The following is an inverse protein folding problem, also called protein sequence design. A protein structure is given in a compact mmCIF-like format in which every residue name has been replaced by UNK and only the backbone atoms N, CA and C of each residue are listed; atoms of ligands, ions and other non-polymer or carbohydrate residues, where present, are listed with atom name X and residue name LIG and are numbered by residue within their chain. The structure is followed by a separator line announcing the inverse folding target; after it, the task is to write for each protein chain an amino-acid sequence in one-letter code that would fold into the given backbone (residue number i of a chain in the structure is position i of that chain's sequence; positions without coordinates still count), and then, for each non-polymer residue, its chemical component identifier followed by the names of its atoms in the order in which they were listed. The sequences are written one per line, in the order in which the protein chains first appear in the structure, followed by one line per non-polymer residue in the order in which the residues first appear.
data_IF_715150847155
#
_entry.id   IF_715150847155
#
_cell.length_a   1.000
_cell.length_b   1.000
_cell.length_c   1.000
_cell.angle_alpha   90.00
_cell.angle_beta   90.00
_cell.angle_gamma   90.00
#
_symmetry.space_group_name_H-M   'P 1'
#
loop_
_entity.id
_entity.type
_entity.pdbx_description
1 polymer ?
#
# COMPACT_ATOMS: atom_id res chain seq x y z
N UNK A 1 4.71 21.96 16.84
CA UNK A 1 5.36 23.08 16.00
C UNK A 1 4.54 23.70 14.81
N UNK A 2 2.99 23.78 15.44
CA UNK A 2 2.09 24.13 14.30
C UNK A 2 1.96 25.51 14.06
N UNK A 3 2.36 25.57 15.54
CA UNK A 3 2.36 27.48 15.67
C UNK A 3 4.15 28.26 15.60
N UNK A 4 4.86 27.07 14.70
CA UNK A 4 6.34 27.73 14.37
C UNK A 4 6.56 29.13 13.51
N UNK A 5 7.16 29.98 14.12
CA UNK A 5 7.84 30.76 13.66
C UNK A 5 9.52 31.12 13.31
N UNK A 6 10.28 31.82 12.58
CA UNK A 6 11.20 32.06 12.19
C UNK A 6 12.34 33.54 12.23
N UNK A 7 13.29 33.34 12.88
CA UNK A 7 14.17 34.77 13.27
C UNK A 7 14.70 34.74 11.56
N UNK A 8 15.11 36.13 11.48
CA UNK A 8 15.93 36.96 10.34
C UNK A 8 17.46 35.53 10.60
N UNK A 9 17.77 35.21 11.53
CA UNK A 9 18.96 34.50 11.74
C UNK A 9 18.94 32.86 11.09
N UNK A 10 17.41 32.46 10.71
CA UNK A 10 17.09 31.37 10.02
C UNK A 10 16.77 30.13 10.86
N UNK A 11 16.55 30.17 12.36
CA UNK A 11 16.26 29.79 13.01
C UNK A 11 14.59 29.84 13.78
N UNK A 12 14.22 28.42 13.84
CA UNK A 12 12.20 28.50 14.15
C UNK A 12 12.42 27.68 15.55
N UNK A 13 11.24 28.69 15.81
CA UNK A 13 10.72 28.62 17.82
C UNK A 13 8.95 28.22 17.38
N UNK A 14 8.45 27.37 18.46
CA UNK A 14 7.14 27.67 18.31
C UNK A 14 7.05 28.45 18.84
N UNK A 15 5.72 29.17 19.55
CA UNK A 15 4.68 29.93 20.04
C UNK A 15 5.76 30.31 21.50
N UNK A 16 5.30 29.42 22.01
CA UNK A 16 5.84 29.75 23.49
C UNK A 16 8.24 30.22 23.36
N UNK A 17 8.59 29.66 22.54
CA UNK A 17 9.66 29.88 22.26
C UNK A 17 10.43 31.13 22.10
N UNK A 18 9.15 31.52 20.73
CA UNK A 18 9.30 33.28 20.35
C UNK A 18 9.25 34.40 21.64
N UNK A 19 8.07 34.09 22.44
CA UNK A 19 7.79 34.81 23.42
C UNK A 19 9.10 34.75 24.53
N UNK A 20 9.89 34.02 24.60
CA UNK A 20 10.94 34.21 25.25
C UNK A 20 12.23 34.90 24.52
N UNK A 21 12.31 34.48 23.34
CA UNK A 21 13.49 35.21 22.39
C UNK A 21 13.33 36.84 22.36
N UNK A 22 11.65 36.99 22.27
CA UNK A 22 11.05 38.85 21.94
C UNK A 22 11.09 39.38 23.23
N UNK A 23 11.34 38.19 24.36
CA UNK A 23 11.80 39.66 26.44
C UNK A 23 13.43 39.45 25.99
N UNK A 24 14.52 38.25 25.50
CA UNK A 24 15.44 38.47 25.48
C UNK A 24 16.25 39.31 24.48
N UNK A 25 15.40 39.79 23.45
CA UNK A 25 16.01 40.65 22.01
C UNK A 25 17.02 39.84 21.64
N UNK A 26 16.89 38.76 21.84
CA UNK A 26 18.38 37.36 21.18
C UNK A 26 17.74 36.69 21.01
N UNK A 27 18.78 35.71 19.69
CA UNK A 27 18.13 34.43 19.41
C UNK A 27 19.27 33.49 20.38
N UNK A 28 18.56 32.33 21.25
CA UNK A 28 19.26 31.53 22.41
C UNK A 28 20.43 30.60 21.51
N UNK A 29 19.87 30.44 19.92
CA UNK A 29 21.00 29.38 19.27
C UNK A 29 22.24 29.96 19.14
N UNK A 30 21.94 31.26 18.58
CA UNK A 30 23.14 32.08 17.89
C UNK A 30 23.37 33.59 18.45
N UNK A 31 22.95 33.81 19.45
CA UNK A 31 23.00 35.10 20.03
C UNK A 31 22.81 36.17 18.85
N UNK A 32 21.92 36.03 18.05
CA UNK A 32 21.72 37.15 17.43
C UNK A 32 20.79 37.99 17.90
N UNK A 33 21.08 39.48 17.51
CA UNK A 33 20.24 40.17 17.86
C UNK A 33 19.08 40.21 17.38
N UNK A 34 17.65 40.30 17.72
CA UNK A 34 16.23 40.31 16.98
C UNK A 34 15.17 41.14 17.28
N UNK A 35 14.61 41.98 16.58
CA UNK A 35 13.65 42.68 16.37
C UNK A 35 12.31 41.90 16.24
N UNK A 36 11.32 42.67 17.10
CA UNK A 36 10.18 41.74 17.62
C UNK A 36 9.21 42.10 15.95
N UNK A 37 9.30 43.08 15.28
CA UNK A 37 8.82 43.29 14.16
C UNK A 37 9.05 41.95 12.74
N UNK A 38 10.75 41.49 13.25
CA UNK A 38 11.72 40.55 12.40
C UNK A 38 11.07 39.47 12.59
N UNK A 39 10.30 38.90 13.70
CA UNK A 39 9.95 37.52 13.54
C UNK A 39 8.89 37.18 12.74
N UNK A 40 8.76 36.30 11.84
CA UNK A 40 7.61 35.58 11.24
C UNK A 40 7.48 34.33 11.35
N UNK A 41 6.06 33.75 11.12
CA UNK A 41 5.60 32.70 10.57
C UNK A 41 6.44 31.65 9.47
N UNK A 42 6.71 30.68 10.03
CA UNK A 42 7.32 29.42 9.29
C UNK A 42 6.37 28.90 8.74
N UNK A 43 6.05 29.20 7.73
CA UNK A 43 4.85 28.50 6.80
C UNK A 43 5.39 27.07 6.10
N UNK A 44 6.10 27.34 5.47
CA UNK A 44 7.08 25.34 5.50
C UNK A 44 7.14 24.60 6.57
N UNK A 45 7.96 24.60 7.26
CA UNK A 45 7.81 24.05 8.75
C UNK A 45 6.25 23.15 9.09
N UNK A 46 5.86 24.44 9.16
CA UNK A 46 4.12 24.19 9.59
C UNK A 46 3.43 23.48 8.69
N UNK A 47 3.88 23.64 6.95
CA UNK A 47 3.15 22.45 6.33
C UNK A 47 3.87 21.33 6.35
N UNK A 48 5.18 21.32 6.33
CA UNK A 48 5.38 19.76 6.62
C UNK A 48 4.98 18.92 8.00
N UNK A 49 5.18 19.98 9.32
CA UNK A 49 4.55 19.27 10.00
C UNK A 49 2.84 18.60 10.13
N UNK A 50 2.75 18.92 9.40
CA UNK A 50 0.54 18.93 9.01
C UNK A 50 0.93 17.90 8.00
N UNK A 51 1.72 18.05 7.08
CA UNK A 51 1.71 16.70 6.08
C UNK A 51 1.96 15.43 6.87
N UNK A 52 3.27 15.44 7.61
CA UNK A 52 3.60 14.54 8.48
C UNK A 52 2.10 13.73 9.68
N UNK A 53 1.96 14.89 9.82
CA UNK A 53 0.93 14.40 11.13
C UNK A 53 -0.47 13.56 10.30
N UNK A 54 -0.43 13.82 8.75
CA UNK A 54 -1.70 13.60 7.78
C UNK A 54 -1.08 12.04 7.57
N UNK A 55 0.05 11.82 7.19
CA UNK A 55 0.87 10.29 6.79
C UNK A 55 0.65 9.70 7.65
N UNK A 56 0.61 10.35 9.02
CA UNK A 56 1.43 9.24 10.10
C UNK A 56 -0.22 8.82 10.42
N UNK A 57 -1.36 9.60 10.48
CA UNK A 57 -2.77 9.21 10.79
C UNK A 57 -3.27 8.55 9.22
N UNK A 58 -2.65 8.40 8.09
CA UNK A 58 -2.88 7.71 7.16
C UNK A 58 -2.40 6.63 7.22
N UNK A 59 -1.50 6.15 8.21
CA UNK A 59 -0.98 5.09 8.36
C UNK A 59 -1.40 4.42 9.17
N UNK A 60 -1.93 4.75 10.26
CA UNK A 60 -2.58 4.52 11.38
C UNK A 60 -3.67 3.75 11.02
N UNK A 61 -4.35 4.70 10.31
CA UNK A 61 -6.14 4.28 9.42
C UNK A 61 -6.00 3.28 8.43
N UNK A 62 -4.71 3.11 7.64
CA UNK A 62 -4.01 1.64 6.75
C UNK A 62 -4.16 0.83 7.89
N UNK A 63 -3.77 0.76 8.95
CA UNK A 63 -3.49 -0.61 9.92
C UNK A 63 -4.53 -1.04 10.47
N UNK A 64 -5.77 0.00 10.40
CA UNK A 64 -7.06 -0.39 11.51
C UNK A 64 -7.48 -1.01 10.36
N UNK A 65 -7.84 -0.37 9.27
CA UNK A 65 -8.29 -0.97 8.06
C UNK A 65 -8.07 -2.63 7.54
N UNK A 66 -6.89 -2.58 8.12
CA UNK A 66 -6.88 -4.64 7.83
C UNK A 66 -7.19 -5.01 8.98
N UNK A 67 -7.56 -4.12 10.15
CA UNK A 67 -7.86 -4.75 11.17
C UNK A 67 -9.48 -4.90 11.41
N UNK A 68 -10.22 -3.96 10.59
CA UNK A 68 -11.49 -4.14 10.28
C UNK A 68 -11.90 -4.33 9.34
N UNK A 69 -11.22 -5.11 8.35
CA UNK A 69 -11.88 -5.63 7.14
C UNK A 69 -12.17 -7.26 8.17
N UNK A 70 -11.07 -7.90 8.92
CA UNK A 70 -11.48 -9.57 9.66
C UNK A 70 -13.08 -8.96 9.89
N UNK A 71 -13.97 -8.05 10.44
CA UNK A 71 -15.04 -7.90 11.29
C UNK A 71 -15.90 -8.28 10.77
N UNK A 72 -16.02 -7.02 8.95
CA UNK A 72 -17.03 -6.97 8.60
C UNK A 72 -17.30 -8.33 7.45
N UNK A 73 -16.46 -9.37 7.73
CA UNK A 73 -16.74 -10.60 6.51
C UNK A 73 -17.59 -11.11 7.14
N UNK A 74 -17.98 -11.54 8.59
CA UNK A 74 -18.52 -12.37 9.09
C UNK A 74 -20.14 -12.19 9.25
N UNK A 75 -20.41 -11.56 8.65
CA UNK A 75 -22.34 -10.91 8.38
C UNK A 75 -22.58 -11.16 6.87
N UNK A 76 -21.86 -11.25 5.99
CA UNK A 76 -22.48 -11.85 4.71
C UNK A 76 -22.69 -13.05 3.83
N UNK A 77 -22.57 -14.16 4.96
CA UNK A 77 -22.52 -15.73 4.32
C UNK A 77 -23.83 -15.82 4.43
N UNK A 78 -25.30 -15.48 4.11
CA UNK A 78 -26.70 -16.50 3.78
C UNK A 78 -26.88 -15.99 2.19
N UNK A 79 -26.97 -16.77 1.58
CA UNK A 79 -27.42 -16.30 -0.09
C UNK A 79 -27.12 -17.14 -1.08
N UNK A 80 -26.89 -18.21 -0.59
CA UNK A 80 -27.14 -19.54 -1.95
C UNK A 80 -27.85 -18.81 -3.28
N UNK A 81 -27.07 -18.68 -4.58
CA UNK A 81 -27.56 -19.24 -5.53
C UNK A 81 -26.59 -18.59 -6.82
N UNK A 82 -25.98 -19.69 -7.63
CA UNK A 82 -25.65 -20.00 -9.00
C UNK A 82 -25.06 -18.75 -9.64
N UNK A 83 -24.15 -18.88 -10.69
CA UNK A 83 -23.53 -18.22 -11.81
C UNK A 83 -24.52 -17.88 -13.05
N UNK A 84 -23.88 -17.04 -13.63
CA UNK A 84 -22.65 -15.88 -14.02
C UNK A 84 -23.94 -14.73 -14.51
N UNK A 85 -23.22 -13.54 -14.29
CA UNK A 85 -22.51 -12.69 -15.26
C UNK A 85 -22.12 -11.22 -14.88
N UNK A 86 -21.73 -10.86 -15.51
CA UNK A 86 -20.72 -9.63 -15.45
C UNK A 86 -21.21 -8.73 -15.50
N UNK A 87 -21.12 -7.78 -14.24
CA UNK A 87 -22.08 -6.59 -14.33
C UNK A 87 -20.76 -5.66 -14.46
N UNK A 88 -20.69 -5.75 -15.48
CA UNK A 88 -19.60 -4.36 -16.22
C UNK A 88 -19.93 -3.11 -15.51
N UNK A 89 -19.37 -3.03 -14.50
CA UNK A 89 -18.93 -1.21 -14.11
C UNK A 89 -18.04 -0.98 -15.12
N UNK A 90 -17.97 0.52 -15.57
CA UNK A 90 -17.16 0.67 -16.06
C UNK A 90 -16.37 1.93 -15.12
N UNK A 91 -15.29 0.98 -14.39
CA UNK A 91 -14.61 0.97 -13.86
C UNK A 91 -12.92 0.47 -14.34
N UNK A 92 -11.84 0.73 -14.02
CA UNK A 92 -10.87 0.30 -14.41
C UNK A 92 -11.43 -1.18 -13.53
N UNK A 93 -11.07 -2.47 -14.63
CA UNK A 93 -11.20 -4.07 -14.01
C UNK A 93 -10.02 -4.37 -13.20
N UNK A 94 -9.63 -4.61 -12.47
CA UNK A 94 -8.47 -4.97 -11.62
C UNK A 94 -8.88 -6.61 -12.03
N UNK A 95 -8.31 -7.50 -12.49
CA UNK A 95 -8.16 -8.81 -12.55
C UNK A 95 -8.04 -9.52 -11.36
N UNK A 96 -7.13 -8.83 -10.11
CA UNK A 96 -6.97 -9.83 -8.96
C UNK A 96 -7.09 -8.96 -8.11
N UNK A 97 -7.81 -9.81 -7.02
CA UNK A 97 -7.59 -9.19 -5.45
C UNK A 97 -6.71 -9.75 -4.87
N UNK A 98 -6.34 -8.61 -3.57
CA UNK A 98 -5.86 -8.90 -2.68
C UNK A 98 -5.81 -10.52 -1.93
N UNK A 99 -5.10 -10.84 -1.78
CA UNK A 99 -5.07 -12.19 -1.48
C UNK A 99 -5.64 -13.38 -2.31
N UNK A 100 -5.18 -12.80 -3.63
CA UNK A 100 -5.40 -13.62 -4.96
C UNK A 100 -4.53 -14.61 -4.78
N UNK A 101 -4.45 -15.83 -4.80
CA UNK A 101 -3.66 -16.78 -5.67
C UNK A 101 -3.23 -17.11 -7.15
N UNK A 102 -1.67 -16.73 -7.38
CA UNK A 102 -2.21 -16.15 -8.78
C UNK A 102 -0.32 -16.97 -9.50
N UNK A 103 -0.22 -17.52 -10.71
CA UNK A 103 0.75 -17.81 -11.47
C UNK A 103 1.43 -17.00 -11.74
N UNK A 104 2.48 -16.64 -11.49
CA UNK A 104 3.55 -15.61 -12.35
C UNK A 104 3.95 -16.48 -14.04
N UNK A 105 3.28 -16.32 -14.84
CA UNK A 105 3.24 -16.58 -16.19
C UNK A 105 4.72 -15.90 -16.79
N UNK A 106 4.72 -14.70 -16.22
CA UNK A 106 6.01 -13.75 -17.20
C UNK A 106 5.68 -12.96 -18.52
N UNK A 107 6.42 -12.37 -19.08
CA UNK A 107 6.80 -11.29 -20.42
C UNK A 107 8.24 -11.44 -20.06
N UNK A 108 8.69 -10.96 -21.45
CA UNK A 108 9.91 -10.48 -21.61
C UNK A 108 11.07 -9.35 -21.20
N UNK A 109 10.10 -8.88 -19.71
CA UNK A 109 10.79 -8.17 -18.63
C UNK A 109 10.84 -8.72 -17.50
N UNK A 110 9.78 -10.04 -16.97
CA UNK A 110 10.16 -11.00 -16.12
C UNK A 110 11.41 -11.57 -15.93
N UNK A 111 11.87 -11.68 -14.95
CA UNK A 111 12.98 -12.73 -14.47
C UNK A 111 12.33 -13.98 -14.60
N UNK A 112 13.11 -14.79 -15.07
CA UNK A 112 12.81 -16.44 -15.22
C UNK A 112 12.99 -16.59 -13.86
N UNK A 113 13.69 -16.54 -12.79
CA UNK A 113 13.74 -17.20 -11.79
C UNK A 113 12.46 -16.83 -11.19
N UNK A 114 11.12 -16.36 -11.68
CA UNK A 114 10.12 -16.06 -10.84
C UNK A 114 8.82 -16.94 -11.72
N UNK A 115 9.11 -17.24 -12.73
CA UNK A 115 8.31 -17.50 -13.86
C UNK A 115 8.06 -19.03 -13.18
N UNK A 116 6.10 -19.37 -13.25
CA UNK A 116 6.08 -20.68 -13.38
C UNK A 116 5.43 -20.62 -11.80
N UNK A 117 6.01 -19.49 -11.01
CA UNK A 117 6.22 -19.47 -9.46
C UNK A 117 4.60 -19.45 -8.87
N UNK A 118 4.06 -19.78 -8.17
CA UNK A 118 3.08 -19.17 -7.13
C UNK A 118 3.17 -18.42 -6.17
N UNK A 119 2.54 -17.22 -6.19
CA UNK A 119 2.47 -16.26 -5.78
C UNK A 119 1.40 -15.54 -5.21
N UNK A 120 0.63 -14.74 -3.71
CA UNK A 120 0.23 -14.00 -3.41
C UNK A 120 -0.19 -12.71 -3.69
N UNK A 121 -1.17 -12.12 -4.51
CA UNK A 121 -1.44 -10.74 -4.72
C UNK A 121 -1.64 -10.31 -3.23
N UNK A 122 -0.41 -9.21 -2.71
CA UNK A 122 -0.02 -8.25 -1.69
C UNK A 122 -0.77 -7.43 -1.49
N UNK A 123 -0.61 -6.54 -2.76
CA UNK A 123 -0.83 -5.07 -2.56
C UNK A 123 -1.29 -4.56 -4.29
N UNK A 124 -2.13 -4.24 -4.68
CA UNK A 124 -3.02 -3.86 -6.05
C UNK A 124 -2.13 -2.50 -6.02
N UNK A 125 -1.45 -1.97 -7.19
CA UNK A 125 -0.94 -0.65 -7.36
C UNK A 125 -1.63 0.29 -8.59
N UNK A 126 -1.44 0.85 -8.88
CA UNK A 126 -1.64 1.85 -10.20
C UNK A 126 -1.21 0.96 -11.45
N UNK A 127 -2.43 1.47 -12.65
CA UNK A 127 -2.26 0.99 -13.84
C UNK A 127 -2.01 -0.81 -14.19
N UNK A 128 -2.67 -1.52 -13.15
CA UNK A 128 -2.66 -2.83 -13.35
C UNK A 128 -1.12 -3.28 -12.92
N UNK A 129 -0.42 -2.38 -12.16
CA UNK A 129 0.65 -3.51 -11.64
C UNK A 129 0.15 -3.60 -10.27
N UNK A 130 0.96 -5.02 -9.42
CA UNK A 130 0.79 -6.05 -8.85
C UNK A 130 2.00 -6.06 -7.66
N UNK A 131 2.30 -6.15 -6.82
CA UNK A 131 2.87 -6.63 -5.73
C UNK A 131 2.75 -8.31 -4.98
N UNK A 132 2.93 -9.05 -5.88
CA UNK A 132 3.41 -9.95 -5.39
C UNK A 132 4.02 -11.02 -5.18
N UNK A 133 3.77 -11.72 -3.79
CA UNK A 133 5.08 -12.77 -2.77
C UNK A 133 4.80 -13.54 -3.22
N UNK A 134 5.83 -14.64 -3.16
CA UNK A 134 5.94 -15.72 -4.31
C UNK A 134 5.73 -17.15 -2.66
N UNK A 135 5.64 -17.95 -2.45
CA UNK A 135 4.83 -18.94 -1.74
C UNK A 135 6.00 -19.75 -1.23
N UNK A 136 7.01 -20.10 -2.12
CA UNK A 136 8.56 -20.77 -1.96
C UNK A 136 9.27 -19.81 -1.23
N UNK A 137 9.61 -19.13 -1.47
CA UNK A 137 11.02 -18.24 -1.08
C UNK A 137 10.72 -17.05 -0.61
N UNK A 138 9.29 -16.35 -0.01
CA UNK A 138 8.79 -15.12 0.12
C UNK A 138 9.27 -14.22 -0.23
N UNK A 139 9.67 -14.21 -1.34
CA UNK A 139 10.27 -13.23 -2.18
C UNK A 139 9.29 -12.18 -2.49
N UNK A 140 9.10 -10.70 -2.75
CA UNK A 140 8.10 -9.70 -2.92
C UNK A 140 8.69 -9.23 -4.38
N UNK A 141 8.03 -9.28 -5.72
CA UNK A 141 8.51 -8.44 -6.89
C UNK A 141 6.91 -7.80 -7.58
N UNK A 142 7.16 -6.82 -8.06
CA UNK A 142 5.97 -6.00 -8.32
C UNK A 142 6.59 -6.19 -10.13
N UNK A 143 5.24 -6.61 -10.47
CA UNK A 143 4.64 -6.92 -12.19
C UNK A 143 3.32 -6.65 -12.33
N UNK A 144 3.10 -6.24 -13.61
CA UNK A 144 2.16 -6.14 -14.58
C UNK A 144 0.77 -7.40 -14.34
N UNK A 145 -0.50 -7.38 -14.67
CA UNK A 145 -1.49 -8.20 -14.64
C UNK A 145 -1.12 -8.96 -15.79
N UNK A 146 -0.85 -8.46 -16.74
CA UNK A 146 -0.21 -9.65 -17.53
C UNK A 146 0.64 -10.41 -17.52
N UNK A 147 1.10 -10.55 -16.67
CA UNK A 147 2.50 -11.66 -16.47
C UNK A 147 1.39 -12.55 -15.34
N UNK A 148 0.65 -11.96 -14.96
CA UNK A 148 -0.11 -12.89 -14.29
C UNK A 148 -1.14 -13.82 -14.50
N UNK A 149 -1.48 -15.50 -14.11
CA UNK A 149 -2.65 -15.55 -14.15
C UNK A 149 -3.50 -16.10 -12.74
N UNK A 150 -4.92 -16.23 -12.68
CA UNK A 150 -5.04 -16.88 -11.81
C UNK A 150 -5.09 -18.11 -11.61
N UNK A 151 -4.72 -18.75 -9.85
CA UNK A 151 -4.95 -20.23 -9.90
C UNK A 151 -6.11 -20.67 -9.63
N UNK A 152 -6.75 -21.54 -10.90
CA UNK A 152 -7.88 -21.77 -10.53
C UNK A 152 -7.93 -23.31 -9.50
N UNK A 153 -8.57 -23.07 -8.34
CA UNK A 153 -8.59 -24.23 -7.48
C UNK A 153 -9.95 -25.45 -8.49
N UNK A 154 -8.94 -25.79 -9.16
CA UNK A 154 -9.43 -27.22 -9.51
C UNK A 154 -8.58 -28.01 -9.03
N UNK A 155 -8.94 -28.71 -7.85
CA UNK A 155 -9.17 -29.93 -7.17
C UNK A 155 -9.73 -30.95 -8.84
N UNK A 156 -8.95 -31.03 -9.93
CA UNK A 156 -9.02 -31.58 -11.01
C UNK A 156 -7.88 -32.96 -9.72
N UNK A 157 -9.80 -34.23 -9.42
CA UNK A 157 -9.18 -35.50 -9.36
C UNK A 157 -9.08 -36.01 -10.42
N UNK A 158 -7.93 -36.22 -11.22
CA UNK A 158 -7.70 -36.81 -11.94
C UNK A 158 -8.87 -38.41 -12.38
N UNK A 159 -9.81 -38.47 -13.30
CA UNK A 159 -10.46 -39.83 -12.87
C UNK A 159 -9.34 -40.58 -13.83
N UNK A 160 -8.75 -41.45 -12.95
CA UNK A 160 -7.84 -42.34 -13.41
C UNK A 160 -8.61 -43.48 -14.36
N UNK A 161 -8.68 -42.88 -15.40
CA UNK A 161 -9.34 -43.52 -16.86
C UNK A 161 -8.56 -45.05 -16.61
N UNK A 162 -8.93 -46.10 -16.02
CA UNK A 162 -9.06 -47.57 -16.15
C UNK A 162 -10.07 -47.83 -17.27
N UNK A 163 -9.27 -47.72 -18.30
CA UNK A 163 -9.75 -48.79 -19.38
C UNK A 163 -8.56 -49.41 -19.96
N UNK A 164 -8.66 -50.40 -19.83
CA UNK A 164 -8.76 -51.83 -20.54
C UNK A 164 -8.31 -51.78 -21.89
N UNK A 165 -7.23 -52.33 -22.33
CA UNK A 165 -6.69 -52.40 -23.90
C UNK A 165 -6.69 -54.05 -23.58
N UNK A 166 -7.50 -54.69 -24.54
CA UNK A 166 -7.83 -55.78 -24.77
C UNK A 166 -7.22 -56.43 -25.83
N UNK A 167 -6.07 -57.63 -25.78
CA UNK A 167 -5.62 -58.60 -26.39
C UNK A 167 -5.14 -58.26 -28.38
N UNK A 168 -3.54 -58.52 -28.01
CA UNK A 168 -3.03 -58.87 -29.03
C UNK A 168 -2.42 -60.11 -29.07
N UNK A 169 -2.91 -61.48 -29.72
CA UNK A 169 -2.80 -62.68 -30.12
C UNK A 169 -2.85 -62.31 -31.62
#
# INVERSE_FOLDING_TARGET
MDDAMILPCGHSFGSGGVQHVIRMKVCYICSQAVSEDSVSPNLSLRSAIQAFRREEESQLNRSLKRRKERYDQDRGTFGDSALPDHLRGRGVQFPFAVTDRVIIKGNKRTPERFVGREAVVTTQCLNGWYVVKTLDNAESVKLQYRSLAKVSDNLSIQPISSKTAANWL
#
